data_IF_343574653183
#
_entry.id   IF_343574653183
#
_cell.length_a   1.000
_cell.length_b   1.000
_cell.length_c   1.000
_cell.angle_alpha   90.00
_cell.angle_beta   90.00
_cell.angle_gamma   90.00
#
_symmetry.space_group_name_H-M   'P 1'
#
loop_
_entity.id
_entity.type
_entity.pdbx_description
1 polymer ?
#
# COMPACT_ATOMS: atom_id res chain seq x y z
N UNK A 1 20.20 28.32 -5.38
CA UNK A 1 19.29 26.62 -5.44
C UNK A 1 18.31 27.47 -5.65
N UNK A 2 17.91 27.47 -7.19
CA UNK A 2 16.47 27.55 -7.01
C UNK A 2 15.34 26.38 -6.89
N UNK A 3 14.24 27.09 -5.61
CA UNK A 3 13.47 26.25 -5.26
C UNK A 3 13.00 25.14 -5.78
N UNK A 4 13.02 23.78 -6.35
CA UNK A 4 12.37 22.70 -6.88
C UNK A 4 11.15 22.97 -6.17
N UNK A 5 9.75 23.36 -6.76
CA UNK A 5 9.07 23.26 -6.52
C UNK A 5 8.19 21.79 -6.61
N UNK A 6 8.50 21.11 -5.44
CA UNK A 6 7.90 19.90 -5.42
C UNK A 6 6.46 19.06 -5.99
N UNK A 7 6.72 18.77 -7.19
CA UNK A 7 5.13 18.40 -7.96
C UNK A 7 4.35 17.45 -7.69
N UNK A 8 3.13 17.01 -7.84
CA UNK A 8 2.48 16.21 -7.39
C UNK A 8 2.85 14.74 -8.69
N UNK A 9 3.71 15.08 -9.30
CA UNK A 9 4.37 13.78 -10.14
C UNK A 9 5.59 13.29 -9.69
N UNK A 10 6.09 13.70 -8.68
CA UNK A 10 7.09 13.62 -8.54
C UNK A 10 7.25 12.53 -7.49
N UNK A 11 6.31 13.45 -6.28
CA UNK A 11 5.65 12.52 -4.94
C UNK A 11 5.16 11.35 -5.60
N UNK A 12 4.36 11.17 -6.69
CA UNK A 12 3.30 9.86 -7.13
C UNK A 12 4.56 9.19 -8.05
N UNK A 13 5.60 9.36 -8.04
CA UNK A 13 6.72 8.59 -8.93
C UNK A 13 7.23 7.98 -7.80
N UNK A 14 7.94 8.66 -6.70
CA UNK A 14 8.82 7.83 -5.58
C UNK A 14 7.46 6.65 -4.97
N UNK A 15 6.40 7.18 -4.61
CA UNK A 15 5.19 6.23 -3.90
C UNK A 15 4.89 5.05 -4.99
N UNK A 16 5.03 5.20 -6.33
CA UNK A 16 4.88 4.46 -7.54
C UNK A 16 5.61 3.25 -7.03
N UNK A 17 7.45 3.78 -6.77
CA UNK A 17 8.03 2.53 -6.52
C UNK A 17 7.89 2.10 -5.33
N UNK A 18 7.31 2.65 -3.91
CA UNK A 18 7.41 2.05 -3.15
C UNK A 18 6.23 0.95 -3.20
N UNK A 19 5.21 1.52 -4.04
CA UNK A 19 4.01 0.81 -4.35
C UNK A 19 4.22 -1.08 -4.77
N UNK A 20 5.81 -0.61 -5.91
CA UNK A 20 5.77 -1.45 -6.75
C UNK A 20 6.88 -2.77 -5.86
N UNK A 21 7.37 -2.48 -4.94
CA UNK A 21 7.57 -3.22 -3.82
C UNK A 21 6.75 -4.06 -2.94
N UNK A 22 6.21 -2.92 -2.50
CA UNK A 22 4.37 -3.59 -1.41
C UNK A 22 4.04 -4.80 -2.23
N UNK A 23 3.78 -4.54 -4.31
CA UNK A 23 3.09 -5.49 -4.77
C UNK A 23 4.08 -6.99 -4.60
N UNK A 24 5.02 -6.63 -5.08
CA UNK A 24 6.31 -7.89 -4.67
C UNK A 24 6.20 -8.35 -3.08
N UNK A 25 6.15 -7.84 -2.29
CA UNK A 25 5.89 -7.96 -0.60
C UNK A 25 4.39 -9.00 -0.68
N UNK A 26 3.51 -8.23 -0.93
CA UNK A 26 2.45 -9.31 -0.79
C UNK A 26 1.78 -9.99 -2.13
N UNK A 27 2.25 -10.47 -2.79
CA UNK A 27 2.01 -11.35 -3.81
C UNK A 27 3.00 -12.53 -3.03
N UNK A 28 3.82 -12.26 -2.57
CA UNK A 28 5.07 -13.01 -2.07
C UNK A 28 4.34 -13.86 -1.01
N UNK A 29 3.93 -12.81 0.18
CA UNK A 29 2.84 -13.60 1.25
C UNK A 29 1.66 -14.46 1.01
N UNK A 30 0.96 -13.92 -0.67
CA UNK A 30 0.45 -15.02 -0.91
C UNK A 30 0.64 -16.03 -1.87
N UNK A 31 1.91 -16.48 -1.42
CA UNK A 31 2.66 -17.91 -2.06
C UNK A 31 2.54 -17.54 -3.46
N UNK A 32 2.64 -15.95 -4.19
CA UNK A 32 2.44 -15.87 -5.68
C UNK A 32 1.27 -16.40 -6.50
N UNK A 33 0.17 -16.92 -5.43
CA UNK A 33 -0.88 -17.32 -5.39
C UNK A 33 -1.04 -19.07 -5.88
N UNK A 34 -0.26 -19.29 -5.49
CA UNK A 34 0.08 -20.55 -5.80
C UNK A 34 0.11 -21.15 -6.93
N UNK A 35 0.92 -20.01 -8.20
CA UNK A 35 1.17 -20.45 -9.26
C UNK A 35 2.05 -21.70 -9.55
N UNK A 36 2.92 -21.86 -8.84
CA UNK A 36 3.92 -23.07 -9.15
C UNK A 36 2.95 -24.11 -9.08
N UNK A 37 1.84 -24.62 -8.14
CA UNK A 37 0.86 -25.47 -7.99
C UNK A 37 0.74 -26.09 -9.72
N UNK A 38 0.34 -25.16 -10.58
CA UNK A 38 -0.30 -25.03 -11.63
C UNK A 38 -1.42 -25.15 -11.64
N UNK A 39 -2.49 -26.35 -12.56
CA UNK A 39 -3.42 -26.72 -12.16
C UNK A 39 -4.07 -27.53 -11.16
N UNK A 40 -3.26 -27.79 -10.05
CA UNK A 40 -3.22 -29.04 -9.33
C UNK A 40 -3.24 -28.52 -7.95
N UNK A 41 -3.22 -27.05 -7.90
CA UNK A 41 -3.19 -26.60 -6.72
C UNK A 41 -4.54 -26.07 -5.77
N UNK A 42 -5.83 -27.08 -6.67
CA UNK A 42 -7.16 -27.53 -5.81
C UNK A 42 -7.73 -25.81 -5.28
N UNK A 43 -8.65 -26.55 -3.87
CA UNK A 43 -9.19 -25.48 -3.48
C UNK A 43 -8.63 -24.22 -2.95
N UNK A 44 -7.31 -24.27 -2.21
CA UNK A 44 -7.08 -23.11 -1.43
C UNK A 44 -6.64 -22.11 -2.71
N UNK A 45 -5.74 -22.92 -3.78
CA UNK A 45 -5.23 -22.24 -5.25
C UNK A 45 -6.77 -21.03 -5.43
N UNK A 46 -7.55 -21.76 -5.45
CA UNK A 46 -8.78 -21.08 -6.33
C UNK A 46 -9.08 -19.83 -5.38
N UNK A 47 -9.48 -20.14 -3.74
CA UNK A 47 -9.85 -19.11 -2.80
C UNK A 47 -8.89 -17.86 -3.22
N UNK A 48 -7.54 -18.42 -3.44
CA UNK A 48 -6.02 -17.10 -3.01
C UNK A 48 -6.36 -16.19 -4.84
N UNK A 49 -6.57 -17.29 -5.75
CA UNK A 49 -7.34 -16.21 -7.01
C UNK A 49 -8.39 -15.56 -6.90
N UNK A 50 -9.48 -16.25 -6.29
CA UNK A 50 -10.82 -15.71 -5.87
C UNK A 50 -10.57 -13.97 -5.41
N UNK A 51 -9.97 -14.00 -3.92
CA UNK A 51 -9.52 -13.43 -2.88
C UNK A 51 -8.46 -12.25 -3.96
N UNK A 52 -8.05 -12.33 -4.67
CA UNK A 52 -7.18 -11.49 -5.62
C UNK A 52 -7.92 -10.71 -6.90
N UNK A 53 -8.76 -11.16 -7.24
CA UNK A 53 -9.80 -10.74 -8.04
C UNK A 53 -10.54 -9.82 -7.57
N UNK A 54 -10.97 -10.56 -6.16
CA UNK A 54 -12.12 -9.55 -5.37
C UNK A 54 -11.41 -8.47 -4.93
N UNK A 55 -10.29 -8.29 -4.27
CA UNK A 55 -9.66 -7.64 -3.86
C UNK A 55 -9.50 -6.39 -5.32
N UNK A 56 -8.76 -6.64 -6.33
CA UNK A 56 -8.74 -5.70 -7.39
C UNK A 56 -10.23 -5.24 -7.70
N UNK A 57 -11.28 -6.17 -8.09
CA UNK A 57 -12.82 -5.45 -8.79
C UNK A 57 -13.23 -4.51 -7.57
N UNK A 58 -13.28 -4.61 -6.28
CA UNK A 58 -13.74 -4.62 -5.38
C UNK A 58 -14.29 -2.61 -5.26
N UNK A 59 -12.49 -2.33 -5.17
CA UNK A 59 -12.44 -0.54 -5.34
C UNK A 59 -12.79 -0.15 -6.25
N UNK A 60 -12.43 -0.64 -7.77
CA UNK A 60 -12.66 0.11 -8.67
C UNK A 60 -14.31 -0.09 -9.01
N UNK A 61 -15.01 -0.99 -8.29
CA UNK A 61 -16.56 -0.68 -8.44
C UNK A 61 -17.47 0.50 -7.96
N UNK A 62 -16.62 0.67 -6.28
CA UNK A 62 -16.81 1.67 -5.79
C UNK A 62 -16.42 2.68 -6.20
N UNK A 63 -15.44 2.59 -7.22
CA UNK A 63 -15.03 3.92 -7.64
C UNK A 63 -15.54 4.37 -9.00
N UNK A 64 -16.54 3.48 -9.41
CA UNK A 64 -16.62 3.56 -10.96
C UNK A 64 -17.23 4.61 -11.39
N UNK A 65 -17.82 5.52 -10.70
CA UNK A 65 -18.23 7.01 -11.29
C UNK A 65 -17.18 8.38 -11.42
N UNK A 66 -15.45 7.90 -10.49
CA UNK A 66 -14.68 9.07 -10.06
C UNK A 66 -13.58 9.22 -10.83
N UNK A 67 -13.94 8.71 -12.35
CA UNK A 67 -13.07 8.78 -13.43
C UNK A 67 -11.83 7.91 -13.48
N UNK A 68 -12.01 6.57 -13.18
CA UNK A 68 -11.41 5.25 -13.16
C UNK A 68 -10.47 4.93 -14.19
N UNK A 69 -10.95 5.43 -15.38
CA UNK A 69 -10.26 5.13 -16.98
C UNK A 69 -9.66 6.39 -16.89
N UNK A 70 -10.01 7.30 -16.49
CA UNK A 70 -9.04 8.33 -16.81
C UNK A 70 -8.73 8.99 -15.39
N UNK A 71 -7.84 8.64 -14.36
CA UNK A 71 -7.56 9.49 -12.88
C UNK A 71 -6.83 11.11 -13.06
N UNK A 72 -6.43 10.60 -14.36
CA UNK A 72 -6.27 12.68 -14.52
C UNK A 72 -7.19 13.36 -13.86
N UNK A 73 -8.54 13.19 -14.82
CA UNK A 73 -10.12 13.95 -14.40
C UNK A 73 -10.18 13.76 -12.68
N UNK A 74 -9.47 12.98 -12.12
CA UNK A 74 -9.91 13.20 -10.85
C UNK A 74 -8.81 14.23 -10.24
N UNK A 75 -8.04 14.45 -10.53
CA UNK A 75 -7.09 15.20 -9.55
C UNK A 75 -8.04 16.89 -9.33
N UNK A 76 -8.03 16.94 -8.02
CA UNK A 76 -8.43 17.90 -7.02
C UNK A 76 -9.71 18.01 -7.10
N UNK A 77 -10.95 16.73 -7.80
CA UNK A 77 -12.39 16.98 -7.55
C UNK A 77 -12.66 16.26 -6.37
N UNK A 78 -12.75 15.46 -5.87
CA UNK A 78 -13.23 14.59 -5.16
C UNK A 78 -12.85 14.19 -3.51
N UNK A 79 -12.11 15.60 -3.21
CA UNK A 79 -11.91 15.56 -2.14
C UNK A 79 -10.80 14.64 -1.34
N UNK A 80 -11.43 14.05 -0.18
CA UNK A 80 -10.84 12.87 0.26
C UNK A 80 -11.27 11.70 0.05
N UNK A 81 -12.40 11.47 -0.78
CA UNK A 81 -12.53 10.46 -1.15
C UNK A 81 -11.97 9.30 -2.02
N UNK A 82 -10.70 9.79 -2.81
CA UNK A 82 -9.74 8.39 -3.44
C UNK A 82 -8.89 8.79 -2.35
N UNK A 83 -8.13 9.40 -1.72
CA UNK A 83 -7.33 8.90 -0.25
C UNK A 83 -7.99 7.98 0.59
N UNK A 84 -9.22 7.80 0.88
CA UNK A 84 -9.63 7.33 1.76
C UNK A 84 -9.83 6.03 1.05
N UNK A 85 -10.11 5.76 -0.03
CA UNK A 85 -10.33 4.43 -0.96
C UNK A 85 -8.77 3.99 -1.03
N UNK A 86 -7.33 4.44 -1.28
CA UNK A 86 -6.51 3.77 -1.15
C UNK A 86 -6.03 3.64 0.28
N UNK A 87 -6.25 4.48 1.35
CA UNK A 87 -5.72 4.07 2.24
C UNK A 87 -6.50 2.72 3.03
N UNK A 88 -7.57 2.60 2.46
CA UNK A 88 -8.44 1.25 3.29
C UNK A 88 -8.22 0.14 1.94
N UNK A 89 -7.56 0.88 0.59
CA UNK A 89 -7.08 -0.56 -0.01
C UNK A 89 -5.68 -1.18 0.37
N UNK A 90 -4.73 -0.04 0.56
CA UNK A 90 -3.41 -0.62 1.24
C UNK A 90 -3.51 -1.22 2.52
N UNK A 91 -4.52 -0.94 3.23
CA UNK A 91 -4.45 -1.23 4.98
C UNK A 91 -5.31 -2.63 4.86
N UNK A 92 -6.01 -3.42 3.76
CA UNK A 92 -6.48 -5.00 3.66
C UNK A 92 -4.95 -5.51 3.95
N UNK A 93 -3.71 -5.30 2.98
CA UNK A 93 -2.63 -5.59 3.41
C UNK A 93 -2.42 -6.13 4.83
N UNK A 94 -2.20 -4.40 5.22
CA UNK A 94 -2.23 -4.83 6.83
C UNK A 94 -2.98 -6.24 7.88
N UNK A 95 -3.96 -6.13 7.87
CA UNK A 95 -4.67 -7.24 8.30
C UNK A 95 -3.72 -8.69 7.77
N UNK A 96 -3.05 -8.76 6.97
CA UNK A 96 -2.26 -10.11 6.24
C UNK A 96 -1.18 -10.14 7.83
N UNK A 97 -0.55 -9.08 7.25
CA UNK A 97 0.47 -9.06 8.01
C UNK A 97 0.03 -8.98 9.84
N UNK A 98 -0.87 -7.80 10.21
CA UNK A 98 -1.21 -8.00 11.58
C UNK A 98 -1.54 -9.73 11.79
N UNK A 99 -2.26 -10.29 11.33
CA UNK A 99 -2.70 -11.72 11.44
C UNK A 99 -1.72 -12.55 11.80
N UNK A 100 -0.47 -12.36 10.67
CA UNK A 100 0.70 -13.36 10.68
C UNK A 100 1.81 -12.78 11.86
N UNK A 101 1.97 -11.82 12.67
CA UNK A 101 2.37 -10.96 13.65
C UNK A 101 1.60 -11.51 14.84
N UNK A 102 0.47 -11.66 14.79
CA UNK A 102 -0.41 -11.93 16.07
C UNK A 102 -0.43 -13.36 16.50
N UNK A 103 -0.17 -13.94 15.45
CA UNK A 103 -0.38 -15.79 15.48
C UNK A 103 1.11 -15.77 15.78
N UNK A 104 2.01 -15.41 15.53
CA UNK A 104 3.63 -15.25 15.98
C UNK A 104 3.60 -15.13 17.14
N UNK A 105 3.16 -14.13 18.30
CA UNK A 105 3.23 -13.51 19.35
C UNK A 105 2.43 -14.12 20.26
N UNK A 106 1.22 -15.41 20.10
CA UNK A 106 0.85 -16.06 20.47
C UNK A 106 1.63 -17.50 20.51
N UNK A 107 2.40 -17.46 19.40
CA UNK A 107 3.10 -19.00 19.65
C UNK A 107 4.27 -18.74 20.57
N UNK A 108 5.15 -17.20 20.54
CA UNK A 108 5.99 -16.82 21.48
C UNK A 108 5.79 -17.24 22.77
N UNK A 109 7.30 -17.55 23.41
CA UNK A 109 7.30 -17.62 24.99
C UNK A 109 7.75 -16.59 25.58
N UNK A 110 8.53 -16.17 25.30
CA UNK A 110 9.37 -14.84 25.93
C UNK A 110 8.03 -13.88 25.96
N UNK A 111 8.54 -13.17 26.88
CA UNK A 111 7.60 -11.83 27.08
C UNK A 111 8.15 -10.60 26.33
N UNK A 112 9.41 -10.39 25.70
CA UNK A 112 10.03 -9.72 24.65
C UNK A 112 9.14 -9.54 23.16
N UNK A 113 8.18 -8.08 23.60
CA UNK A 113 7.66 -7.61 22.27
C UNK A 113 8.41 -7.83 20.78
N UNK A 114 10.03 -7.67 21.10
CA UNK A 114 10.84 -7.66 19.60
C UNK A 114 11.03 -9.53 19.25
N UNK A 115 11.15 -10.16 19.64
CA UNK A 115 10.73 -12.01 19.88
C UNK A 115 9.79 -11.98 18.88
N UNK A 116 8.54 -11.21 19.58
CA UNK A 116 7.23 -11.45 18.37
C UNK A 116 7.91 -11.07 17.04
N UNK A 117 8.26 -9.62 16.51
CA UNK A 117 8.84 -9.79 15.25
C UNK A 117 9.85 -10.17 14.79
N UNK A 118 10.53 -11.26 15.55
CA UNK A 118 11.76 -12.29 14.89
C UNK A 118 12.97 -11.46 15.37
N UNK A 119 13.20 -10.67 16.37
CA UNK A 119 13.87 -9.87 17.07
C UNK A 119 13.88 -8.58 16.42
N UNK A 120 15.21 -8.06 17.44
CA UNK A 120 15.33 -6.90 16.48
C UNK A 120 15.31 -5.88 14.85
N UNK A 121 16.11 -6.83 14.25
CA UNK A 121 15.93 -6.52 12.66
C UNK A 121 14.71 -6.71 11.99
N UNK A 122 13.47 -7.81 12.56
CA UNK A 122 12.27 -8.06 12.02
C UNK A 122 11.17 -6.98 12.84
N UNK A 123 11.91 -6.37 14.32
CA UNK A 123 11.35 -5.68 14.30
C UNK A 123 11.64 -3.64 14.07
N UNK A 124 12.65 -3.16 13.49
CA UNK A 124 12.92 -2.76 12.43
C UNK A 124 12.61 -2.76 11.22
N UNK A 125 12.38 -3.96 10.45
CA UNK A 125 12.03 -3.81 9.30
C UNK A 125 10.49 -3.43 9.11
N UNK A 126 9.80 -3.96 10.34
CA UNK A 126 8.24 -3.48 10.03
C UNK A 126 8.21 -2.25 10.39
N UNK A 127 8.70 -1.54 11.22
CA UNK A 127 8.64 -0.27 11.57
C UNK A 127 8.99 0.36 10.02
N UNK A 128 10.11 0.27 9.38
CA UNK A 128 10.36 0.96 8.34
C UNK A 128 9.30 0.89 7.32
N UNK A 129 8.88 -0.78 6.91
CA UNK A 129 8.10 -0.43 6.09
C UNK A 129 6.34 -0.37 6.20
N UNK A 130 6.47 0.22 7.74
CA UNK A 130 4.54 0.82 8.34
C UNK A 130 4.99 2.29 8.24
N UNK A 131 6.17 2.73 8.05
CA UNK A 131 6.09 4.38 7.79
C UNK A 131 6.39 4.29 6.21
N UNK A 132 6.68 3.52 5.71
CA UNK A 132 6.84 3.86 3.97
C UNK A 132 5.50 3.70 3.63
N UNK A 133 5.04 2.76 3.72
CA UNK A 133 3.98 2.76 3.04
C UNK A 133 2.99 3.22 2.68
N UNK A 134 2.40 4.38 3.96
CA UNK A 134 1.62 5.60 4.06
C UNK A 134 1.59 6.46 2.70
N UNK A 135 3.28 6.59 2.75
CA UNK A 135 3.31 7.38 1.35
C UNK A 135 3.01 7.58 0.26
N UNK A 136 2.54 6.34 0.31
CA UNK A 136 1.45 6.08 -1.63
C UNK A 136 -0.07 6.85 -1.23
N UNK A 137 -0.49 6.71 0.05
CA UNK A 137 -1.87 7.43 0.35
C UNK A 137 -1.49 8.91 0.36
N UNK A 138 -0.40 9.37 1.05
CA UNK A 138 0.24 10.82 1.00
C UNK A 138 0.35 11.05 -0.24
N UNK A 139 0.68 10.66 -1.25
CA UNK A 139 0.79 10.98 -2.61
C UNK A 139 -0.66 11.20 -3.22
N UNK A 140 -1.53 10.29 -3.00
CA UNK A 140 -2.73 10.47 -3.89
C UNK A 140 -3.52 11.50 -2.79
N UNK A 141 -3.31 11.88 -1.62
CA UNK A 141 -3.90 12.94 -0.94
C UNK A 141 -3.47 14.31 -1.25
N UNK A 142 -2.05 14.26 -1.88
CA UNK A 142 -1.31 15.48 -2.41
C UNK A 142 -1.56 16.00 -3.63
N UNK A 143 -1.87 14.60 -4.62
CA UNK A 143 -2.57 14.90 -5.92
C UNK A 143 -4.16 15.36 -5.90
N UNK A 144 -5.01 14.65 -5.29
CA UNK A 144 -6.36 14.50 -5.30
C UNK A 144 -7.27 15.54 -4.44
N UNK A 145 -6.61 15.90 -2.91
CA UNK A 145 -7.08 16.48 -1.77
C UNK A 145 -6.62 18.00 -2.06
N UNK A 146 -6.47 18.85 -3.06
CA UNK A 146 -5.57 19.73 -3.17
C UNK A 146 -6.16 21.12 -2.97
N UNK A 147 -7.90 20.52 -3.47
CA UNK A 147 -8.47 21.81 -3.64
C UNK A 147 -9.51 21.72 -2.40
N UNK A 148 -9.67 20.79 -1.26
CA UNK A 148 -10.29 20.08 0.00
C UNK A 148 -8.93 20.76 1.07
N UNK A 149 -7.87 20.98 1.22
CA UNK A 149 -7.46 21.04 2.06
C UNK A 149 -6.60 22.48 2.65
N UNK A 150 -7.54 23.58 2.44
CA UNK A 150 -6.89 25.06 2.38
C UNK A 150 -5.84 25.23 3.52
N UNK A 151 -6.26 24.70 4.87
CA UNK A 151 -5.62 24.74 6.16
C UNK A 151 -5.16 23.87 6.14
N UNK A 152 -3.91 24.30 7.58
CA UNK A 152 -3.08 23.32 8.30
C UNK A 152 -3.86 22.73 9.07
N UNK A 153 -4.88 22.96 9.52
CA UNK A 153 -5.45 22.24 10.76
C UNK A 153 -6.54 21.27 10.19
N UNK A 154 -7.01 21.21 8.67
CA UNK A 154 -8.17 20.65 7.87
C UNK A 154 -7.05 19.22 7.40
N UNK A 155 -5.46 19.81 7.05
CA UNK A 155 -4.45 18.78 6.97
C UNK A 155 -4.42 17.58 7.55
N UNK A 156 -3.83 18.03 8.83
CA UNK A 156 -3.20 17.17 10.17
C UNK A 156 -4.40 16.44 10.36
N UNK A 157 -5.87 16.84 10.28
CA UNK A 157 -7.42 16.34 10.49
C UNK A 157 -7.24 15.18 9.38
N UNK A 158 -7.16 15.71 8.22
CA UNK A 158 -7.19 14.40 6.81
C UNK A 158 -6.12 13.71 7.35
N UNK A 159 -4.81 13.54 7.59
CA UNK A 159 -3.63 13.02 7.96
C UNK A 159 -3.90 11.90 8.86
N UNK A 160 -4.42 12.65 10.56
CA UNK A 160 -4.63 11.40 11.30
C UNK A 160 -6.09 10.57 10.78
N UNK A 161 -6.94 10.93 10.05
CA UNK A 161 -8.39 10.25 9.42
C UNK A 161 -7.45 8.72 8.84
N UNK A 162 -6.39 9.28 7.72
CA UNK A 162 -6.02 8.33 6.61
C UNK A 162 -4.89 7.52 7.60
N UNK A 163 -4.34 7.61 8.54
CA UNK A 163 -3.44 6.74 9.11
C UNK A 163 -4.28 6.19 10.07
N UNK A 164 -5.37 6.38 10.57
CA UNK A 164 -6.35 5.58 11.57
C UNK A 164 -6.82 4.78 10.58
N UNK A 165 -7.20 4.53 9.08
CA UNK A 165 -8.04 4.09 8.28
C UNK A 165 -7.22 3.17 7.91
N UNK A 166 -5.79 3.16 7.25
CA UNK A 166 -4.34 2.30 7.34
C UNK A 166 -4.34 1.81 8.05
N UNK A 167 -4.18 2.05 9.27
CA UNK A 167 -3.77 1.36 10.49
C UNK A 167 -4.64 0.01 11.15
N UNK A 168 -5.97 0.45 11.01
CA UNK A 168 -7.24 -0.10 11.91
C UNK A 168 -7.00 -1.64 11.68
N UNK A 169 -7.19 -1.89 9.96
CA UNK A 169 -6.85 -3.64 9.67
C UNK A 169 -6.08 -3.90 9.98
N UNK A 170 -4.83 -3.29 10.24
CA UNK A 170 -3.68 -4.52 10.89
C UNK A 170 -3.28 -4.50 12.58
N UNK A 171 -4.49 -3.85 13.35
CA UNK A 171 -4.42 -4.02 14.94
C UNK A 171 -5.27 -5.56 14.97
N UNK A 172 -6.57 -5.06 13.38
CA UNK A 172 -7.66 -6.14 13.87
C UNK A 172 -7.31 -7.24 13.29
N UNK A 173 -5.97 -7.20 12.45
CA UNK A 173 -5.20 -8.91 12.09
C UNK A 173 -4.91 -9.24 13.38
N UNK A 174 -3.66 -8.21 13.88
CA UNK A 174 -3.21 -8.74 14.97
C UNK A 174 -3.97 -9.31 16.14
N UNK A 175 -4.94 -8.76 16.40
CA UNK A 175 -5.96 -9.47 17.97
C UNK A 175 -6.87 -10.56 16.80
N UNK A 176 -7.09 -11.07 15.94
CA UNK A 176 -7.70 -11.93 15.64
C UNK A 176 -6.71 -12.86 15.40
N UNK A 177 -5.04 -13.16 14.93
CA UNK A 177 -3.95 -13.70 14.51
C UNK A 177 -3.55 -14.21 15.84
N UNK A 178 -3.80 -13.20 16.78
CA UNK A 178 -3.54 -13.92 18.34
C UNK A 178 -4.42 -14.43 19.37
N UNK A 179 -5.50 -14.58 19.01
CA UNK A 179 -6.46 -15.45 19.40
C UNK A 179 -6.84 -16.48 18.60
N UNK A 180 -6.77 -16.81 17.23
CA UNK A 180 -7.11 -17.76 16.62
C UNK A 180 -6.20 -18.33 15.50
N UNK A 181 -4.94 -17.75 15.48
CA UNK A 181 -3.57 -18.36 14.37
C UNK A 181 -4.13 -19.40 13.90
N UNK A 182 -4.43 -18.66 12.11
CA UNK A 182 -4.90 -18.91 10.68
C UNK A 182 -3.66 -18.49 9.41
N UNK A 183 -4.37 -19.09 8.36
CA UNK A 183 -3.40 -18.95 7.74
C UNK A 183 -3.89 -17.48 7.32
N UNK A 184 -2.49 -16.30 7.44
CA UNK A 184 -3.03 -15.12 6.74
C UNK A 184 -2.72 -14.91 5.07
N UNK A 185 -2.21 -15.94 4.29
CA UNK A 185 -1.83 -16.15 3.01
C UNK A 185 -3.15 -15.35 1.87
N UNK A 186 -4.11 -15.67 2.42
CA UNK A 186 -5.56 -15.27 1.75
C UNK A 186 -5.82 -13.38 2.18
N UNK A 187 -5.21 -12.69 3.05
CA UNK A 187 -5.57 -11.75 3.11
C UNK A 187 -4.17 -10.85 2.76
N UNK A 188 -2.97 -11.47 2.17
CA UNK A 188 -2.36 -10.84 1.51
C UNK A 188 -2.64 -11.21 0.02
N UNK A 189 -3.02 -11.68 -0.53
CA UNK A 189 -3.86 -12.50 -1.69
C UNK A 189 -4.66 -10.97 -2.42
N UNK A 190 -5.55 -10.93 -0.97
CA UNK A 190 -6.82 -10.05 -1.15
C UNK A 190 -6.40 -8.60 -1.41
N UNK A 191 -5.22 -8.54 -0.55
CA UNK A 191 -4.31 -7.15 -0.10
C UNK A 191 -3.81 -6.89 -1.36
N UNK A 192 -3.36 -7.64 -2.14
CA UNK A 192 -2.39 -7.47 -3.74
C UNK A 192 -3.19 -6.95 -4.68
N UNK A 193 -4.63 -7.79 -4.46
CA UNK A 193 -5.64 -7.42 -5.31
C UNK A 193 -5.98 -6.48 -5.68
N UNK A 194 -6.13 -5.46 -4.46
CA UNK A 194 -6.41 -4.10 -4.03
C UNK A 194 -5.38 -3.09 -3.95
N UNK A 195 -4.01 -3.83 -4.18
CA UNK A 195 -2.78 -2.69 -4.12
C UNK A 195 -3.15 -2.49 -5.83
N UNK A 196 -3.31 -3.21 -6.65
CA UNK A 196 -3.61 -2.24 -8.08
C UNK A 196 -4.28 -0.87 -8.49
N UNK A 197 -5.36 -1.22 -7.08
CA UNK A 197 -6.49 0.65 -7.66
C UNK A 197 -5.65 1.56 -6.97
N UNK A 198 -4.34 0.95 -6.06
CA UNK A 198 -3.71 2.61 -5.68
C UNK A 198 -2.83 2.50 -6.92
N UNK A 199 -2.21 1.91 -7.69
CA UNK A 199 -1.33 2.42 -8.74
C UNK A 199 -1.64 2.86 -9.75
N UNK A 200 -3.33 2.30 -10.08
CA UNK A 200 -3.99 3.29 -10.93
C UNK A 200 -4.14 4.94 -10.74
N UNK A 201 -4.57 4.94 -9.13
CA UNK A 201 -4.62 6.26 -9.04
C UNK A 201 -3.31 7.01 -9.05
N UNK A 202 -2.45 6.55 -8.69
CA UNK A 202 -0.96 6.91 -8.69
C UNK A 202 -0.72 7.10 -10.05
N UNK A 203 -1.07 6.99 -11.26
CA UNK A 203 -0.83 7.10 -12.85
C UNK A 203 -1.37 8.26 -13.30
N UNK A 204 -2.47 8.57 -12.24
CA UNK A 204 -3.03 9.97 -12.86
C UNK A 204 -2.21 11.24 -12.40
N UNK A 205 -1.52 12.14 -11.47
CA UNK A 205 -0.69 12.49 -11.41
C UNK A 205 0.42 12.58 -12.08
N UNK A 206 0.90 11.40 -12.29
CA UNK A 206 2.00 10.78 -13.55
C UNK A 206 2.06 11.23 -14.58
N UNK A 207 0.90 11.11 -15.44
CA UNK A 207 0.90 11.06 -16.50
C UNK A 207 -0.59 11.77 -16.75
N UNK A 208 -0.47 12.70 -16.52
CA UNK A 208 -1.16 14.32 -16.51
C UNK A 208 -1.29 14.77 -18.30
N UNK A 209 -2.17 14.84 -19.31
CA UNK A 209 -1.71 15.05 -20.38
C UNK A 209 -2.12 16.79 -20.76
N UNK A 210 -2.82 17.38 -19.53
CA UNK A 210 -3.07 18.53 -19.57
C UNK A 210 -1.52 19.20 -19.33
N UNK A 211 -0.92 18.57 -18.37
CA UNK A 211 0.86 18.63 -18.49
C UNK A 211 1.87 18.20 -18.84
N UNK A 212 1.95 18.05 -20.17
CA UNK A 212 2.62 16.41 -20.34
C UNK A 212 4.03 16.61 -19.65
N UNK A 213 5.12 15.34 -19.96
CA UNK A 213 6.44 15.77 -19.14
C UNK A 213 7.11 15.48 -19.94
N UNK A 214 8.57 16.22 -19.75
CA UNK A 214 9.50 16.43 -20.84
C UNK A 214 10.48 15.63 -20.54
N UNK A 215 11.09 14.76 -21.57
CA UNK A 215 12.11 13.84 -21.65
C UNK A 215 13.23 14.25 -20.01
N UNK A 216 13.17 15.06 -19.73
CA UNK A 216 13.84 15.46 -18.41
C UNK A 216 12.69 15.27 -17.52
N UNK A 217 11.72 15.60 -17.27
CA UNK A 217 10.85 15.54 -15.68
C UNK A 217 10.92 13.72 -16.00
N UNK A 218 10.33 12.88 -17.30
CA UNK A 218 10.17 11.50 -17.50
C UNK A 218 11.41 10.52 -16.79
N UNK A 219 12.48 11.28 -16.88
CA UNK A 219 14.07 10.66 -16.65
C UNK A 219 13.92 10.92 -15.16
N UNK A 220 13.68 12.11 -14.21
CA UNK A 220 13.41 12.47 -13.14
C UNK A 220 12.67 11.75 -12.26
N UNK A 221 11.09 11.13 -12.97
CA UNK A 221 10.31 10.11 -12.50
C UNK A 221 11.20 8.66 -12.36
N UNK A 222 11.64 8.49 -13.56
CA UNK A 222 12.71 7.24 -13.64
C UNK A 222 13.10 7.15 -12.40
N UNK A 223 14.01 8.20 -12.07
CA UNK A 223 14.70 8.35 -11.07
C UNK A 223 14.36 7.96 -9.40
N UNK A 224 13.28 8.63 -9.41
CA UNK A 224 12.10 8.90 -7.99
C UNK A 224 11.21 7.33 -7.96
N UNK A 225 11.13 6.40 -9.31
CA UNK A 225 10.33 5.28 -8.60
C UNK A 225 11.65 4.44 -8.52
N UNK A 226 12.85 4.67 -8.55
CA UNK A 226 13.95 3.58 -8.31
C UNK A 226 14.18 3.75 -7.12
N UNK A 227 14.51 5.24 -6.46
CA UNK A 227 14.51 5.49 -5.22
C UNK A 227 13.72 5.32 -4.38
N UNK A 228 12.51 5.40 -4.81
CA UNK A 228 11.11 4.68 -4.08
C UNK A 228 11.23 3.38 -3.59
N UNK A 229 11.60 2.20 -4.98
CA UNK A 229 11.47 1.37 -4.33
C UNK A 229 12.99 0.60 -3.93
N UNK A 230 13.95 1.05 -3.55
CA UNK A 230 15.09 0.79 -2.94
C UNK A 230 15.08 1.16 -2.02
N UNK A 231 14.39 2.47 -1.44
CA UNK A 231 14.10 2.70 0.05
C UNK A 231 13.30 1.70 0.77
N UNK A 232 12.35 1.32 -0.01
CA UNK A 232 11.28 0.05 0.52
C UNK A 232 12.15 -1.30 1.27
N UNK A 233 12.91 -1.17 -0.37
CA UNK A 233 13.61 -2.43 -0.42
C UNK A 233 14.72 -2.51 0.18
N UNK A 234 15.62 -1.72 1.18
CA UNK A 234 16.12 -1.65 2.16
C UNK A 234 15.75 -1.51 3.92
N UNK A 235 14.88 -1.39 3.78
CA UNK A 235 13.77 -2.06 4.66
C UNK A 235 13.18 -3.47 5.18
N UNK A 236 13.03 -3.63 3.99
CA UNK A 236 12.66 -5.18 3.68
C UNK A 236 14.20 -6.04 3.69
N UNK A 237 15.46 -5.37 3.87
CA UNK A 237 16.55 -6.61 4.09
C UNK A 237 16.84 -6.32 5.08
N UNK A 238 16.25 -5.90 6.13
CA UNK A 238 16.21 -6.23 7.87
C UNK A 238 15.31 -7.47 7.90
N UNK A 239 14.31 -7.87 7.38
CA UNK A 239 13.96 -9.02 7.44
C UNK A 239 14.93 -10.48 7.30
N UNK A 240 15.93 -10.18 7.00
CA UNK A 240 17.04 -11.52 6.48
C UNK A 240 18.08 -11.61 7.64
N UNK A 241 17.43 -11.05 8.66
CA UNK A 241 18.53 -11.12 9.87
C UNK A 241 18.33 -12.62 11.01
#
# INVERSE_FOLDING_TARGET
>A
MVGMKLQARYVAAFAFGILFWFFVDTITGAASLDVNSGFSGGLGQLAMIGLFVIGLLFFFSIDRNRNIFSPELAIGKYGLAIPLLVATALGVHGLGEGAAFGGTAALTTSTSLLDTFGGVSGGVAYVLHKALEPMIIGACYCAYSIQHAKTTTVRLRDLAILSIIFTIPSLIGAASGYYLTYDSSYFYALGTGTAIYAAVRLFGPMFNKANPASSKESMTMAVLITLGLLTIYFAALFHSG
#
